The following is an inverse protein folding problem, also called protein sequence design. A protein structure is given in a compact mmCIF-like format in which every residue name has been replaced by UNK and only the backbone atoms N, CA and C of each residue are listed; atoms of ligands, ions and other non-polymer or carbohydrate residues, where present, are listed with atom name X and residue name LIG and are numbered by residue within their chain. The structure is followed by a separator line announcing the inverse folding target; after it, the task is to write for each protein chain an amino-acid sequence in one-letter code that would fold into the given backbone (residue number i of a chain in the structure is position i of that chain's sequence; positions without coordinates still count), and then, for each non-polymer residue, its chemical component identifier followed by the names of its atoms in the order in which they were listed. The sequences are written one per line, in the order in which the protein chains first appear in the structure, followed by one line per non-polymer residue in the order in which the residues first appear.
data_IF_845684140383
#
_entry.id   IF_845684140383
#
_cell.length_a   1.000
_cell.length_b   1.000
_cell.length_c   1.000
_cell.angle_alpha   90.00
_cell.angle_beta   90.00
_cell.angle_gamma   90.00
#
_symmetry.space_group_name_H-M   'P 1'
#
loop_
_entity.id
_entity.type
_entity.pdbx_description
1 polymer ?
#
# COMPACT_ATOMS: atom_id res chain seq x y z
N UNK A 1 24.81 1.64 5.75
CA UNK A 1 23.79 2.60 6.78
C UNK A 1 22.59 2.13 6.07
N UNK A 2 21.45 1.07 7.13
CA UNK A 2 20.06 1.39 6.71
C UNK A 2 19.08 2.12 7.23
N UNK A 3 18.71 3.04 6.19
CA UNK A 3 17.86 4.21 6.81
C UNK A 3 16.11 3.33 6.81
N UNK A 4 15.60 3.07 8.22
CA UNK A 4 14.57 2.63 8.22
C UNK A 4 13.89 3.72 8.22
N UNK A 5 12.68 3.58 7.22
CA UNK A 5 11.65 4.16 7.08
C UNK A 5 10.91 4.81 8.09
N UNK A 6 10.34 5.40 8.55
CA UNK A 6 9.16 5.07 9.48
C UNK A 6 8.14 5.46 8.90
N UNK A 7 7.18 4.33 9.08
CA UNK A 7 5.92 4.47 7.86
C UNK A 7 4.40 4.62 9.45
N UNK A 8 3.58 5.24 8.29
CA UNK A 8 2.21 5.57 9.61
C UNK A 8 1.39 3.64 9.32
N UNK A 9 0.58 3.51 10.69
CA UNK A 9 -0.11 2.60 10.57
C UNK A 9 -1.18 2.41 9.24
N UNK A 10 -1.43 3.33 9.24
CA UNK A 10 -2.32 3.60 8.09
C UNK A 10 -1.40 4.81 6.87
N UNK A 11 -1.67 4.22 5.77
CA UNK A 11 -1.14 5.32 4.36
C UNK A 11 -2.04 5.52 3.23
N UNK A 12 -2.07 6.51 3.53
CA UNK A 12 -3.12 7.45 2.53
C UNK A 12 -2.01 7.03 1.03
N UNK A 13 -3.54 6.95 -0.33
CA UNK A 13 -2.80 7.66 -1.80
C UNK A 13 -1.36 7.62 -1.85
N UNK A 14 -1.21 8.95 -1.50
CA UNK A 14 -0.19 9.75 -1.17
C UNK A 14 0.88 9.06 -0.89
N UNK A 15 0.95 8.32 0.27
CA UNK A 15 1.73 8.09 0.85
C UNK A 15 2.87 6.36 0.46
N UNK A 16 1.60 5.90 -0.08
CA UNK A 16 2.07 4.43 -0.72
C UNK A 16 3.01 5.48 -2.06
N UNK A 17 3.13 6.54 -2.60
CA UNK A 17 3.67 6.85 -3.72
C UNK A 17 5.28 7.19 -3.11
N UNK A 18 4.69 8.30 -2.17
CA UNK A 18 6.09 9.13 -1.70
C UNK A 18 7.03 8.12 -0.89
N UNK A 19 6.42 7.35 0.02
CA UNK A 19 6.93 6.23 0.93
C UNK A 19 7.42 5.00 0.40
N UNK A 20 6.44 4.36 -0.39
CA UNK A 20 6.82 2.75 -0.39
C UNK A 20 7.09 2.77 -2.43
N UNK A 21 7.66 4.01 -3.03
CA UNK A 21 7.46 4.25 -4.16
C UNK A 21 6.11 3.88 -5.00
N UNK A 22 5.34 3.57 -4.82
CA UNK A 22 3.46 2.71 -5.50
C UNK A 22 3.79 3.23 -7.09
N UNK A 23 4.38 2.46 -8.25
CA UNK A 23 4.38 2.77 -9.51
C UNK A 23 3.04 3.53 -10.45
N UNK A 24 1.71 2.56 -9.26
CA UNK A 24 0.66 2.81 -10.77
C UNK A 24 -0.28 4.07 -10.16
N UNK A 25 -1.13 4.81 -10.76
CA UNK A 25 -1.78 5.65 -10.76
C UNK A 25 -3.07 5.66 -9.79
N UNK A 26 -3.66 6.24 -9.11
CA UNK A 26 -4.86 6.30 -8.34
C UNK A 26 -5.83 5.57 -8.91
N UNK A 27 -6.43 5.66 -10.40
CA UNK A 27 -7.69 5.05 -10.37
C UNK A 27 -6.96 3.54 -11.04
N UNK A 28 -6.03 3.33 -11.33
CA UNK A 28 -5.61 1.37 -11.68
C UNK A 28 -5.37 0.85 -10.12
N UNK A 29 -4.97 1.32 -9.37
CA UNK A 29 -4.93 1.17 -8.08
C UNK A 29 -6.28 0.64 -7.66
N UNK A 30 -7.14 1.40 -7.72
CA UNK A 30 -8.76 1.61 -7.48
C UNK A 30 -9.44 0.19 -8.34
N UNK A 31 -8.89 -0.09 -9.66
CA UNK A 31 -9.12 -1.43 -9.70
C UNK A 31 -9.16 -2.63 -9.22
N UNK A 32 -7.52 -2.70 -8.81
CA UNK A 32 -6.79 -3.87 -7.91
C UNK A 32 -7.64 -4.17 -6.98
N UNK A 33 -8.98 -3.45 -6.18
CA UNK A 33 -9.71 -3.87 -5.53
C UNK A 33 -10.96 -3.74 -5.53
N UNK A 34 -11.29 -3.31 -6.59
CA UNK A 34 -12.90 -2.86 -7.12
C UNK A 34 -13.14 -3.87 -7.81
N UNK A 35 -12.13 -4.33 -9.12
CA UNK A 35 -12.44 -5.20 -10.66
C UNK A 35 -12.20 -6.74 -10.20
N UNK A 36 -13.30 -7.15 -10.22
CA UNK A 36 -12.96 -8.58 -10.40
C UNK A 36 -12.34 -9.15 -11.15
N UNK A 37 -11.30 -8.81 -12.37
CA UNK A 37 -10.53 -9.02 -13.22
C UNK A 37 -8.90 -9.03 -12.30
N UNK A 38 -8.69 -8.34 -11.53
CA UNK A 38 -7.52 -8.23 -11.04
C UNK A 38 -7.78 -8.60 -9.54
N UNK A 39 -8.98 -8.88 -9.00
CA UNK A 39 -8.91 -10.10 -7.75
C UNK A 39 -7.87 -10.80 -7.36
N UNK A 40 -7.25 -11.67 -8.41
CA UNK A 40 -6.47 -12.48 -8.24
C UNK A 40 -5.00 -11.73 -7.59
N UNK A 41 -4.87 -10.56 -7.89
CA UNK A 41 -3.40 -9.79 -7.38
C UNK A 41 -3.74 -10.13 -5.65
N UNK A 42 -4.88 -10.04 -5.20
CA UNK A 42 -5.39 -9.75 -3.50
C UNK A 42 -4.54 -8.21 -3.18
N UNK A 43 -4.87 -7.38 -4.11
CA UNK A 43 -4.35 -5.77 -3.33
C UNK A 43 -5.37 -5.59 -2.43
N UNK A 44 -5.03 -5.31 -0.88
CA UNK A 44 -5.58 -4.83 -0.02
C UNK A 44 -6.95 -3.55 -0.03
N UNK A 45 -7.87 -3.80 0.07
CA UNK A 45 -9.07 -3.01 0.17
C UNK A 45 -8.87 -1.79 1.27
N UNK A 46 -8.73 -0.44 0.53
CA UNK A 46 -8.48 0.80 1.66
C UNK A 46 -9.91 0.49 3.19
N UNK A 47 -9.51 0.83 3.85
CA UNK A 47 -10.51 1.49 5.30
C UNK A 47 -11.08 3.01 4.24
N UNK A 48 -12.18 3.45 5.48
CA UNK A 48 -12.21 5.00 5.34
C UNK A 48 -11.98 5.06 6.41
N UNK A 49 -10.91 6.10 6.75
CA UNK A 49 -11.00 7.20 8.01
C UNK A 49 -10.74 8.16 7.84
N UNK A 50 -11.91 8.98 8.37
CA UNK A 50 -12.28 10.29 8.07
C UNK A 50 -12.95 10.44 6.82
N UNK A 51 -13.02 11.26 6.25
CA UNK A 51 -12.81 11.09 4.28
C UNK A 51 -12.13 10.75 3.42
N UNK A 52 -11.12 10.12 3.95
CA UNK A 52 -9.72 9.56 3.43
C UNK A 52 -9.70 8.04 3.24
N UNK A 53 -9.53 7.41 2.17
CA UNK A 53 -9.01 6.30 1.93
C UNK A 53 -7.75 5.74 2.25
N UNK A 54 -7.97 5.01 3.60
CA UNK A 54 -6.81 4.50 3.67
C UNK A 54 -6.10 3.23 3.93
N UNK A 55 -4.83 2.52 3.87
CA UNK A 55 -4.70 0.71 3.76
C UNK A 55 -4.15 1.12 5.08
N UNK A 56 -4.18 0.00 5.50
CA UNK A 56 -3.29 -0.97 6.63
C UNK A 56 -2.13 -1.01 6.38
N UNK A 57 -0.98 -0.51 6.45
CA UNK A 57 0.18 -1.09 6.62
C UNK A 57 0.88 -1.93 6.14
N UNK A 58 0.65 -2.98 7.19
CA UNK A 58 1.25 -4.27 7.71
C UNK A 58 0.63 -5.01 6.13
N UNK A 59 -0.73 -4.78 5.97
CA UNK A 59 -1.64 -5.57 4.72
C UNK A 59 -0.81 -5.44 3.07
N UNK A 60 -0.18 -3.83 3.25
CA UNK A 60 0.42 -3.43 2.13
C UNK A 60 1.90 -4.25 1.92
N UNK A 61 2.47 -4.09 2.96
CA UNK A 61 3.56 -4.41 2.97
C UNK A 61 3.54 -6.50 2.81
N UNK A 62 2.53 -6.93 3.54
CA UNK A 62 2.73 -7.90 2.93
C UNK A 62 2.41 -8.35 1.64
N UNK A 63 1.41 -8.03 0.90
CA UNK A 63 0.96 -7.50 -0.30
C UNK A 63 2.20 -7.48 -1.16
N UNK A 64 2.98 -6.55 -1.26
CA UNK A 64 4.65 -6.70 -1.30
C UNK A 64 5.76 -7.76 -1.78
N UNK A 65 5.41 -8.19 -0.51
CA UNK A 65 6.20 -9.28 0.02
C UNK A 65 5.71 -10.14 -1.06
N UNK A 66 4.15 -10.80 -1.08
CA UNK A 66 3.72 -12.02 -2.23
C UNK A 66 4.01 -11.58 -3.55
N UNK A 67 4.08 -10.45 -4.20
CA UNK A 67 4.60 -10.27 -5.52
C UNK A 67 5.87 -9.81 -5.22
N UNK A 68 6.89 -10.21 -4.53
CA UNK A 68 8.02 -9.75 -5.20
C UNK A 68 8.54 -8.68 -5.04
N UNK A 69 7.67 -7.78 -4.65
CA UNK A 69 8.00 -6.21 -4.71
C UNK A 69 9.53 -5.97 -3.66
N UNK A 70 10.04 -4.81 -3.79
CA UNK A 70 11.54 -4.33 -2.99
C UNK A 70 10.02 -3.86 -1.79
N UNK A 71 10.40 -4.50 -0.54
CA UNK A 71 9.85 -4.14 0.68
C UNK A 71 11.27 -2.92 1.27
N UNK A 72 10.66 -1.09 1.45
CA UNK A 72 12.21 -1.54 2.61
C UNK A 72 11.85 -1.72 3.55
N UNK A 73 13.00 -1.44 4.16
CA UNK A 73 13.48 -1.66 6.06
C UNK A 73 12.45 -0.93 6.35
N UNK A 74 11.25 -1.06 7.25
CA UNK A 74 10.71 0.21 7.61
C UNK A 74 10.22 -0.05 9.08
N UNK A 75 10.53 0.52 10.21
CA UNK A 75 9.46 0.61 11.65
C UNK A 75 8.65 1.31 11.46
N UNK A 76 7.68 0.41 12.23
CA UNK A 76 6.15 1.19 12.39
C UNK A 76 5.75 2.05 13.85
N UNK A 77 5.39 3.56 13.56
CA UNK A 77 5.50 4.08 14.19
C UNK A 77 4.02 3.98 14.92
#
# INVERSE_FOLDING_TARGET
MERKIRLPLYLSFKALQEKLGWPQKRTQTTRYYTEKAYAHLGFPKPGKIGDRLQWYTPDILDFYKRQGLPVPDVELE
#
